data_IF_382783363982
#
_entry.id   IF_382783363982
#
_cell.length_a   1.000
_cell.length_b   1.000
_cell.length_c   1.000
_cell.angle_alpha   90.00
_cell.angle_beta   90.00
_cell.angle_gamma   90.00
#
_symmetry.space_group_name_H-M   'P 1'
#
loop_
_entity.id
_entity.type
_entity.pdbx_description
1 polymer ?
#
# COMPACT_ATOMS: atom_id res chain seq x y z
N UNK A 1 -5.85 -1.36 -3.04
CA UNK A 1 -6.56 -1.29 -4.50
C UNK A 1 -5.08 -1.75 -5.11
N UNK A 2 -5.08 -3.09 -5.77
CA UNK A 2 -4.19 -3.16 -6.64
C UNK A 2 -4.29 -3.56 -8.14
N UNK A 3 -3.22 -3.29 -8.80
CA UNK A 3 -3.48 -3.61 -10.49
C UNK A 3 -3.96 -5.44 -10.92
N UNK A 4 -3.82 -6.04 -9.82
CA UNK A 4 -3.73 -7.63 -10.22
C UNK A 4 -4.27 -8.42 -8.43
N UNK A 5 -5.23 -8.25 -7.74
CA UNK A 5 -5.75 -8.13 -6.96
C UNK A 5 -6.13 -9.58 -6.52
N UNK A 6 -6.04 -10.35 -5.37
CA UNK A 6 -6.05 -11.91 -4.89
C UNK A 6 -7.15 -11.93 -4.69
N UNK A 7 -7.85 -12.39 -4.28
CA UNK A 7 -8.91 -13.40 -3.85
C UNK A 7 -9.41 -12.56 -2.28
N UNK A 8 -8.34 -12.71 -1.59
CA UNK A 8 -8.52 -12.66 -0.10
C UNK A 8 -7.11 -11.60 0.61
N UNK A 9 -7.64 -10.94 1.61
CA UNK A 9 -5.99 -10.89 2.07
C UNK A 9 -5.33 -11.52 2.58
N UNK A 10 -3.56 -11.34 2.34
CA UNK A 10 -2.70 -12.41 2.86
C UNK A 10 -2.67 -12.44 4.50
N UNK A 11 -3.05 -13.70 4.98
CA UNK A 11 -3.19 -14.18 5.99
C UNK A 11 -2.18 -13.42 6.96
N UNK A 12 -0.72 -13.53 6.49
CA UNK A 12 0.34 -13.08 7.25
C UNK A 12 0.38 -10.94 7.85
N UNK A 13 -0.14 -11.00 6.22
CA UNK A 13 -0.41 -9.21 6.55
C UNK A 13 -1.63 -8.92 7.63
N UNK A 14 -2.91 -9.50 7.61
CA UNK A 14 -3.41 -10.07 8.31
C UNK A 14 -3.17 -10.16 10.06
N UNK A 15 -2.56 -10.76 10.27
CA UNK A 15 -1.13 -11.32 11.63
C UNK A 15 -0.91 -9.95 12.06
N UNK A 16 0.32 -9.58 11.19
CA UNK A 16 0.95 -8.40 11.32
C UNK A 16 0.36 -7.37 11.86
N UNK A 17 -0.95 -7.09 11.07
CA UNK A 17 -1.46 -5.63 11.84
C UNK A 17 -2.69 -5.89 12.32
N UNK A 18 -2.84 -7.12 13.27
CA UNK A 18 -3.67 -7.47 14.81
C UNK A 18 -2.49 -6.62 15.46
N UNK A 19 -1.29 -7.44 15.16
CA UNK A 19 -0.04 -6.82 16.49
C UNK A 19 -0.49 -5.29 16.96
N UNK A 20 -0.53 -4.13 16.08
CA UNK A 20 -0.92 -3.42 15.96
C UNK A 20 -2.04 -2.68 16.20
N UNK A 21 -3.35 -3.49 17.35
CA UNK A 21 -4.78 -3.70 17.13
C UNK A 21 -5.50 -3.03 15.67
N UNK A 22 -5.43 -3.44 14.37
CA UNK A 22 -5.97 -2.99 13.21
C UNK A 22 -6.59 -4.29 12.65
N UNK A 23 -7.52 -4.36 12.45
CA UNK A 23 -8.45 -5.72 12.24
C UNK A 23 -8.37 -5.73 10.39
N UNK A 24 -8.19 -6.05 9.20
CA UNK A 24 -8.13 -6.11 8.27
C UNK A 24 -8.76 -7.51 7.53
N UNK A 25 -9.26 -8.04 8.75
CA UNK A 25 -9.84 -9.98 8.08
C UNK A 25 -11.00 -9.82 7.45
N UNK A 26 -11.56 -8.64 8.09
CA UNK A 26 -12.70 -8.24 7.00
C UNK A 26 -12.76 -7.47 5.41
N UNK A 27 -11.42 -7.41 5.12
CA UNK A 27 -11.12 -6.44 4.28
C UNK A 27 -11.21 -7.33 3.25
N UNK A 28 -11.70 -6.61 1.57
CA UNK A 28 -10.99 -7.50 0.52
C UNK A 28 -9.99 -6.88 -0.38
N UNK A 29 -9.33 -7.28 -1.17
CA UNK A 29 -8.26 -7.08 -1.93
C UNK A 29 -9.64 -6.47 -3.23
N UNK A 30 -9.40 -4.86 -3.81
CA UNK A 30 -9.91 -4.77 -4.76
C UNK A 30 -9.12 -3.90 -5.77
N UNK A 31 -9.52 -3.99 -7.09
CA UNK A 31 -8.72 -3.92 -8.23
C UNK A 31 -8.43 -2.17 -8.22
N UNK A 32 -7.36 -2.12 -8.84
CA UNK A 32 -7.34 -0.25 -8.88
C UNK A 32 -8.56 0.42 -9.58
N UNK A 33 -8.67 1.18 -9.88
CA UNK A 33 -9.62 1.88 -11.02
C UNK A 33 -9.23 3.41 -10.88
N UNK A 34 -9.62 3.68 -12.13
CA UNK A 34 -9.03 5.15 -12.86
C UNK A 34 -9.64 6.15 -11.79
N UNK A 35 -10.93 6.20 -11.81
CA UNK A 35 -11.47 6.95 -11.02
C UNK A 35 -11.13 6.93 -9.44
N UNK A 36 -10.53 6.42 -8.78
CA UNK A 36 -9.59 6.56 -7.72
C UNK A 36 -8.24 6.88 -7.91
N UNK A 37 -7.55 6.60 -8.32
CA UNK A 37 -6.48 7.92 -8.89
C UNK A 37 -6.84 8.95 -9.14
N UNK A 38 -7.74 9.31 -9.95
CA UNK A 38 -7.83 10.21 -10.64
C UNK A 38 -8.40 11.53 -8.93
N UNK A 39 -9.48 10.24 -8.40
CA UNK A 39 -9.39 11.06 -7.02
C UNK A 39 -8.23 11.34 -6.50
N UNK A 40 -6.81 10.82 -6.21
CA UNK A 40 -6.38 10.73 -5.13
C UNK A 40 -5.06 12.02 -6.07
N UNK A 41 -4.63 12.44 -4.71
CA UNK A 41 -3.59 13.62 -4.57
C UNK A 41 -2.34 12.83 -4.96
N UNK A 42 -1.91 12.18 -4.35
CA UNK A 42 -0.62 11.16 -4.13
C UNK A 42 -1.07 9.74 -4.54
N UNK A 43 -0.60 9.51 -4.96
CA UNK A 43 -0.24 8.03 -5.85
C UNK A 43 0.75 7.18 -5.59
N UNK A 44 0.90 5.86 -4.83
CA UNK A 44 2.08 5.54 -4.40
C UNK A 44 1.94 4.00 -5.06
N UNK A 45 3.06 3.49 -5.67
CA UNK A 45 3.01 2.32 -6.27
C UNK A 45 4.31 1.53 -5.38
N UNK A 46 4.33 0.31 -5.44
CA UNK A 46 4.60 -0.84 -4.64
C UNK A 46 4.68 -2.41 -5.29
N UNK A 47 5.31 -1.86 -6.68
CA UNK A 47 5.89 -3.09 -7.67
C UNK A 47 4.56 -3.26 -9.05
N UNK A 48 3.65 -2.10 -9.39
CA UNK A 48 3.11 -2.63 -10.28
C UNK A 48 3.23 -1.65 -11.31
N UNK A 49 4.88 -1.64 -11.58
CA UNK A 49 5.32 -1.24 -13.24
C UNK A 49 4.36 -0.58 -13.78
N UNK A 50 4.07 -0.79 -15.04
CA UNK A 50 3.47 -0.19 -16.31
C UNK A 50 1.91 -0.60 -16.06
N UNK A 51 1.50 -1.42 -15.08
CA UNK A 51 0.36 -1.60 -15.06
C UNK A 51 -0.33 -0.75 -14.21
N UNK A 52 0.19 0.58 -13.79
CA UNK A 52 -0.57 1.77 -12.98
C UNK A 52 -0.60 2.73 -13.93
N UNK A 53 -2.25 3.30 -13.98
CA UNK A 53 -2.33 4.61 -14.61
C UNK A 53 -1.90 5.59 -14.27
N UNK A 54 -1.39 6.53 -15.34
CA UNK A 54 -0.73 7.49 -14.92
C UNK A 54 -1.24 8.87 -15.33
N UNK A 55 -1.89 10.08 -14.58
CA UNK A 55 -2.44 11.38 -14.54
C UNK A 55 -1.95 12.18 -14.59
N UNK A 56 -1.63 13.44 -14.97
CA UNK A 56 -0.46 14.49 -14.64
C UNK A 56 -1.30 15.66 -13.40
N UNK A 57 -0.28 16.25 -12.60
CA UNK A 57 -0.74 16.82 -11.91
C UNK A 57 -0.88 16.22 -10.59
N UNK A 58 -0.70 15.17 -10.23
CA UNK A 58 -0.91 14.30 -9.63
C UNK A 58 0.92 13.82 -8.81
N UNK A 59 1.38 13.57 -7.60
CA UNK A 59 2.72 13.14 -7.21
C UNK A 59 2.34 11.91 -7.27
N UNK A 60 3.31 11.20 -7.88
CA UNK A 60 3.61 9.56 -7.94
C UNK A 60 4.91 9.57 -7.18
N UNK A 61 4.77 8.13 -5.94
CA UNK A 61 5.89 7.74 -6.06
C UNK A 61 5.76 6.21 -5.76
N UNK A 62 7.38 5.45 -6.35
CA UNK A 62 7.11 4.45 -6.26
C UNK A 62 8.28 3.47 -5.02
N UNK A 63 7.82 2.58 -4.28
CA UNK A 63 8.36 2.41 -3.20
C UNK A 63 8.85 1.27 -3.50
N UNK A 64 10.15 0.94 -3.46
CA UNK A 64 10.64 -0.83 -3.71
C UNK A 64 10.72 -0.66 -2.16
N UNK A 65 9.57 -1.97 -2.19
CA UNK A 65 9.27 -2.90 -0.93
C UNK A 65 8.63 -4.24 -0.97
N UNK A 66 9.61 -5.26 -0.56
CA UNK A 66 9.39 -6.81 -1.01
C UNK A 66 7.94 -7.07 -0.97
N UNK A 67 7.54 -7.68 -1.89
CA UNK A 67 6.09 -8.31 -1.95
C UNK A 67 6.08 -9.49 -0.76
N UNK A 68 5.28 -9.44 0.09
CA UNK A 68 4.13 -9.87 1.41
C UNK A 68 4.43 -11.60 1.22
N UNK A 69 3.76 -11.48 -0.26
CA UNK A 69 3.15 -12.98 -0.02
C UNK A 69 3.76 -13.99 -0.45
N UNK A 70 3.36 -15.56 0.26
CA UNK A 70 3.78 -16.46 0.69
C UNK A 70 4.91 -15.87 1.41
N UNK A 71 5.03 -14.97 2.61
CA UNK A 71 5.98 -14.70 3.54
C UNK A 71 5.15 -15.32 5.04
N UNK A 72 6.06 -15.61 6.00
CA UNK A 72 4.96 -16.21 6.88
C UNK A 72 5.45 -14.74 7.95
N UNK A 73 4.63 -14.33 9.25
CA UNK A 73 4.10 -13.13 9.88
C UNK A 73 5.55 -12.83 10.43
N UNK A 74 6.67 -13.23 10.60
CA UNK A 74 8.21 -12.50 10.92
C UNK A 74 8.98 -12.00 9.83
N UNK A 75 8.59 -12.41 8.80
CA UNK A 75 8.78 -11.72 7.37
C UNK A 75 8.50 -10.42 7.10
N UNK A 76 6.95 -10.58 7.16
CA UNK A 76 5.79 -8.96 7.32
C UNK A 76 6.13 -8.13 7.79
N UNK A 77 6.77 -8.54 8.86
CA UNK A 77 6.88 -7.05 10.23
C UNK A 77 7.65 -6.19 9.45
N UNK A 78 8.91 -6.88 8.94
CA UNK A 78 9.88 -5.98 8.56
C UNK A 78 9.37 -4.73 7.63
N UNK A 79 8.70 -5.72 6.95
CA UNK A 79 8.12 -4.97 5.44
C UNK A 79 6.77 -3.69 6.02
N UNK A 80 6.28 -4.16 6.88
CA UNK A 80 5.09 -3.46 7.42
C UNK A 80 5.75 -2.35 8.26
N UNK A 81 6.91 -2.51 8.85
CA UNK A 81 7.66 -1.30 9.78
C UNK A 81 8.50 -0.53 8.75
N UNK A 82 8.38 -1.15 7.95
CA UNK A 82 8.98 -0.23 6.44
C UNK A 82 8.16 0.97 5.76
N UNK A 83 7.06 0.18 5.54
CA UNK A 83 5.93 1.14 4.77
C UNK A 83 5.31 2.08 6.05
N UNK A 84 5.09 1.83 7.36
CA UNK A 84 4.71 2.86 8.36
C UNK A 84 5.52 4.43 8.08
N UNK A 85 7.07 3.50 8.05
CA UNK A 85 8.20 4.55 8.35
C UNK A 85 8.18 5.39 7.13
N UNK A 86 7.55 5.11 5.65
CA UNK A 86 7.50 5.90 4.61
C UNK A 86 6.19 6.84 4.72
N UNK A 87 5.12 6.20 5.24
CA UNK A 87 4.38 6.61 5.55
C UNK A 87 4.27 8.08 6.48
N UNK A 88 4.72 7.72 7.41
CA UNK A 88 5.40 9.20 8.22
C UNK A 88 6.08 9.79 7.69
N UNK A 89 7.26 9.50 7.10
CA UNK A 89 7.56 11.15 6.44
C UNK A 89 7.24 11.75 5.39
N UNK A 90 6.15 11.00 4.51
CA UNK A 90 5.27 11.13 3.28
C UNK A 90 4.26 12.22 4.39
N UNK A 91 3.79 11.88 5.29
CA UNK A 91 2.56 12.56 6.28
C UNK A 91 2.73 13.67 6.93
N UNK A 92 4.30 13.85 7.14
CA UNK A 92 5.39 15.01 7.49
C UNK A 92 5.32 16.33 6.48
N UNK A 93 5.91 15.64 5.66
CA UNK A 93 5.60 16.34 3.69
C UNK A 93 4.59 17.10 3.30
N UNK A 94 3.82 16.58 3.54
CA UNK A 94 2.20 17.03 3.16
C UNK A 94 1.76 18.38 3.80
N UNK A 95 2.08 17.64 5.42
CA UNK A 95 1.29 18.51 6.38
C UNK A 95 2.31 20.21 6.31
N UNK A 96 3.47 19.83 5.71
CA UNK A 96 4.34 21.10 5.62
C UNK A 96 4.17 21.71 4.71
N UNK A 97 3.47 21.49 3.36
CA UNK A 97 2.83 21.37 2.08
C UNK A 97 1.49 22.22 1.96
N UNK A 98 0.97 22.25 3.06
CA UNK A 98 -0.60 22.26 3.70
C UNK A 98 -0.36 24.11 3.79
#
# INVERSE_FOLDING_TARGET
>A
AGSAPGESVNPSAVAVMQELGIDISGEQPERLRDETVQDSDVVITMGCGDACPFYPGKRYLDWDVPDPAGLPPEQVRPIRDEIDRRVLVLLAELLAEA
#
